data_IF_217542391951
#
_entry.id   IF_217542391951
#
_cell.length_a   1.000
_cell.length_b   1.000
_cell.length_c   1.000
_cell.angle_alpha   90.00
_cell.angle_beta   90.00
_cell.angle_gamma   90.00
#
_symmetry.space_group_name_H-M   'P 1'
#
loop_
_entity.id
_entity.type
_entity.pdbx_description
1 polymer ?
#
# COMPACT_ATOMS: atom_id res chain seq x y z
N UNK A 1 -19.51 -74.43 -35.46
CA UNK A 1 -21.19 -74.02 -35.75
C UNK A 1 -20.96 -72.60 -36.33
N UNK A 2 -21.70 -71.88 -37.00
CA UNK A 2 -21.23 -70.21 -37.53
C UNK A 2 -20.52 -69.57 -36.78
N UNK A 3 -19.70 -68.36 -36.64
CA UNK A 3 -19.15 -67.58 -36.55
C UNK A 3 -20.26 -65.89 -36.92
N UNK A 4 -20.82 -65.59 -35.72
CA UNK A 4 -20.85 -64.31 -35.78
C UNK A 4 -20.04 -63.17 -36.55
N UNK A 5 -20.05 -61.97 -37.40
CA UNK A 5 -19.21 -60.72 -37.01
C UNK A 5 -19.80 -59.61 -36.88
N UNK A 6 -18.97 -58.90 -36.15
CA UNK A 6 -19.87 -57.57 -35.63
C UNK A 6 -18.40 -56.38 -36.30
N UNK A 7 -18.62 -55.12 -36.86
CA UNK A 7 -17.95 -54.14 -37.84
C UNK A 7 -17.64 -53.53 -36.64
N UNK A 8 -16.64 -52.57 -35.86
CA UNK A 8 -16.30 -51.43 -35.47
C UNK A 8 -16.74 -50.16 -36.22
N UNK A 9 -17.77 -49.83 -35.94
CA UNK A 9 -18.31 -48.31 -36.92
C UNK A 9 -17.21 -47.30 -35.86
N UNK A 10 -16.99 -46.90 -37.05
CA UNK A 10 -15.69 -45.53 -36.69
C UNK A 10 -16.50 -43.82 -36.88
N UNK A 11 -16.64 -43.96 -35.22
CA UNK A 11 -17.12 -42.14 -35.25
C UNK A 11 -17.34 -42.23 -33.92
N UNK A 12 -16.18 -41.69 -32.71
CA UNK A 12 -16.04 -41.29 -32.19
C UNK A 12 -15.00 -40.63 -31.63
N UNK A 13 -14.82 -39.31 -32.39
CA UNK A 13 -13.98 -38.39 -32.04
C UNK A 13 -14.39 -37.36 -30.72
N UNK A 14 -14.08 -37.92 -29.61
CA UNK A 14 -14.06 -37.28 -28.62
C UNK A 14 -13.23 -35.68 -28.56
N UNK A 15 -14.08 -34.63 -28.72
CA UNK A 15 -12.74 -33.71 -28.44
C UNK A 15 -12.66 -33.89 -27.04
N UNK A 16 -10.88 -33.75 -26.76
CA UNK A 16 -11.27 -33.11 -25.70
C UNK A 16 -11.06 -32.04 -25.74
N UNK A 17 -11.97 -30.75 -25.59
CA UNK A 17 -11.56 -29.75 -24.41
C UNK A 17 -11.30 -30.07 -23.64
N UNK A 18 -9.62 -29.43 -23.66
CA UNK A 18 -8.63 -29.25 -22.91
C UNK A 18 -9.27 -27.86 -22.05
N UNK A 19 -10.03 -28.00 -20.40
CA UNK A 19 -10.27 -26.85 -19.69
C UNK A 19 -9.29 -25.86 -19.60
N UNK A 20 -8.46 -25.31 -20.17
CA UNK A 20 -7.70 -24.62 -19.09
C UNK A 20 -8.26 -23.33 -18.49
N UNK A 21 -8.04 -24.40 -17.30
CA UNK A 21 -8.37 -23.39 -16.01
C UNK A 21 -7.20 -22.48 -15.75
N UNK A 22 -7.39 -21.51 -16.55
CA UNK A 22 -6.37 -20.21 -16.48
C UNK A 22 -6.74 -19.76 -14.93
N UNK A 23 -5.68 -19.72 -14.36
CA UNK A 23 -6.09 -19.75 -12.44
C UNK A 23 -6.29 -17.85 -12.85
N UNK A 24 -6.29 -17.58 -11.98
CA UNK A 24 -7.41 -15.91 -11.92
C UNK A 24 -5.97 -15.18 -12.41
N UNK A 25 -5.65 -14.63 -13.32
CA UNK A 25 -4.91 -13.53 -13.68
C UNK A 25 -3.95 -12.45 -12.33
N UNK A 26 -3.50 -13.10 -11.38
CA UNK A 26 -3.58 -12.78 -10.13
C UNK A 26 -3.52 -11.00 -9.88
N UNK A 27 -4.56 -10.22 -9.42
CA UNK A 27 -4.73 -8.99 -10.34
C UNK A 27 -3.95 -8.14 -9.44
N UNK A 28 -3.19 -7.68 -10.17
CA UNK A 28 -1.74 -6.05 -9.68
C UNK A 28 -2.66 -5.21 -9.77
N UNK A 29 -2.92 -4.85 -8.66
CA UNK A 29 -4.04 -3.41 -8.08
C UNK A 29 -3.15 -2.33 -7.95
N UNK A 30 -3.74 -1.17 -8.23
CA UNK A 30 -3.51 0.13 -8.61
C UNK A 30 -4.85 0.94 -8.69
N UNK A 31 -4.84 2.45 -8.07
CA UNK A 31 -5.56 3.20 -8.17
C UNK A 31 -5.75 4.20 -9.83
N UNK A 32 -6.37 4.36 -10.13
CA UNK A 32 -6.82 5.45 -11.50
C UNK A 32 -6.11 6.81 -10.70
N UNK A 33 -5.51 7.30 -12.01
CA UNK A 33 -4.73 8.50 -11.74
C UNK A 33 -5.37 9.51 -11.29
N UNK A 34 -6.54 9.63 -11.53
CA UNK A 34 -7.61 10.44 -10.44
C UNK A 34 -7.82 10.11 -9.09
N UNK A 35 -7.47 8.85 -8.91
CA UNK A 35 -7.78 8.72 -7.75
C UNK A 35 -5.95 8.37 -6.81
N UNK A 36 -5.48 8.36 -7.83
CA UNK A 36 -3.54 8.60 -6.50
C UNK A 36 -3.89 10.18 -6.57
N UNK A 37 -4.30 11.06 -7.43
CA UNK A 37 -4.32 12.66 -7.03
C UNK A 37 -5.03 12.48 -5.91
N UNK A 38 -6.10 12.74 -6.09
CA UNK A 38 -7.34 12.61 -5.26
C UNK A 38 -6.33 12.15 -3.39
N UNK A 39 -6.29 11.05 -3.51
CA UNK A 39 -5.90 9.94 -2.34
C UNK A 39 -4.73 11.07 -1.57
N UNK A 40 -3.90 12.19 -2.33
CA UNK A 40 -2.67 12.90 -1.69
C UNK A 40 -3.51 14.17 -1.48
N UNK A 41 -4.95 14.32 -1.94
CA UNK A 41 -5.59 15.67 -0.90
C UNK A 41 -6.23 16.04 -0.32
N UNK A 42 -7.09 16.56 0.55
CA UNK A 42 -7.87 16.68 1.95
C UNK A 42 -8.26 15.29 2.00
N UNK A 43 -8.56 14.74 3.01
CA UNK A 43 -9.60 13.78 3.70
C UNK A 43 -9.95 13.95 3.84
N UNK A 44 -10.87 12.86 4.01
CA UNK A 44 -12.52 12.56 4.08
C UNK A 44 -13.40 12.93 5.90
N UNK A 45 -12.48 14.03 5.77
CA UNK A 45 -12.33 14.48 7.68
C UNK A 45 -11.15 13.02 9.00
N UNK A 46 -11.13 13.66 10.07
CA UNK A 46 -10.09 12.82 10.54
C UNK A 46 -10.20 11.82 11.07
N UNK A 47 -8.93 10.82 11.09
CA UNK A 47 -8.95 9.07 11.29
C UNK A 47 -9.16 9.81 13.31
N UNK A 48 -10.17 8.47 13.59
CA UNK A 48 -10.13 8.64 15.12
C UNK A 48 -8.76 8.57 15.92
N UNK A 49 -8.56 9.34 16.85
CA UNK A 49 -7.78 9.05 18.53
C UNK A 49 -6.47 8.98 18.00
N UNK A 50 -6.53 8.65 16.61
CA UNK A 50 -4.60 8.40 16.41
C UNK A 50 -3.86 10.40 16.70
N UNK A 51 -4.06 10.52 17.22
CA UNK A 51 -3.05 11.63 17.55
C UNK A 51 -2.17 11.52 18.67
N UNK A 52 -0.82 10.85 18.77
CA UNK A 52 -0.29 10.07 19.77
C UNK A 52 1.55 11.11 18.93
N UNK A 53 2.31 11.00 19.34
CA UNK A 53 3.81 11.68 18.22
C UNK A 53 4.07 10.90 17.30
N UNK A 54 3.95 9.54 17.65
CA UNK A 54 4.04 8.55 16.18
C UNK A 54 3.02 8.87 15.18
N UNK A 55 2.14 9.53 14.99
CA UNK A 55 1.23 9.59 13.72
C UNK A 55 1.52 10.60 13.20
N UNK A 56 2.28 10.72 12.32
CA UNK A 56 2.68 12.31 11.45
C UNK A 56 1.59 13.24 10.97
N UNK A 57 0.30 13.27 11.81
CA UNK A 57 0.70 15.36 11.11
C UNK A 57 0.27 16.00 10.10
N UNK A 58 0.49 14.97 8.68
CA UNK A 58 0.89 14.91 7.36
C UNK A 58 0.03 14.01 6.63
N UNK A 59 -1.33 13.61 6.60
CA UNK A 59 -2.26 12.78 5.72
C UNK A 59 -1.99 13.30 4.46
N UNK A 60 -1.93 12.58 3.34
CA UNK A 60 -1.36 13.38 2.28
C UNK A 60 -0.54 14.23 1.97
N UNK A 61 0.62 13.75 2.26
CA UNK A 61 2.07 14.36 1.90
C UNK A 61 2.93 13.33 1.44
N UNK A 62 4.11 13.88 0.92
CA UNK A 62 5.72 13.43 0.58
C UNK A 62 6.62 13.44 0.99
N UNK A 63 7.52 13.03 1.38
CA UNK A 63 8.90 13.33 1.63
C UNK A 63 9.49 13.41 0.39
N UNK A 64 9.63 12.16 -0.70
CA UNK A 64 10.76 11.63 -1.70
C UNK A 64 10.68 10.62 -2.04
N UNK A 65 10.59 10.05 -3.78
CA UNK A 65 10.58 8.54 -4.04
C UNK A 65 12.08 7.95 -3.44
N UNK A 66 13.24 8.73 -2.96
CA UNK A 66 14.11 8.24 -2.33
C UNK A 66 14.76 7.98 -0.52
N UNK A 67 15.09 7.68 -0.41
CA UNK A 67 15.36 6.93 1.09
C UNK A 67 16.85 7.96 1.57
N UNK A 68 16.86 7.86 2.73
CA UNK A 68 17.94 8.61 3.97
C UNK A 68 18.35 9.99 3.93
N UNK A 69 19.27 10.44 4.54
CA UNK A 69 19.32 11.54 5.30
C UNK A 69 19.69 12.82 4.35
N UNK A 70 20.17 12.48 2.96
CA UNK A 70 20.23 13.87 2.25
C UNK A 70 18.78 13.96 1.52
N UNK A 71 18.01 12.76 0.93
CA UNK A 71 16.70 13.35 0.60
C UNK A 71 15.30 13.85 1.84
N UNK A 72 15.67 13.70 2.80
CA UNK A 72 14.93 14.12 3.78
C UNK A 72 14.92 15.41 3.99
N UNK A 73 13.76 16.40 4.43
CA UNK A 73 13.51 17.63 4.47
C UNK A 73 14.25 17.98 6.17
N UNK A 74 14.67 19.38 6.24
CA UNK A 74 15.58 20.25 6.91
C UNK A 74 14.71 20.10 8.59
N UNK A 75 13.84 19.76 8.81
CA UNK A 75 12.98 19.71 9.85
C UNK A 75 13.55 18.23 10.26
N UNK A 76 13.49 17.10 9.69
CA UNK A 76 13.89 15.66 9.61
C UNK A 76 15.43 15.86 10.02
N UNK A 77 15.69 15.95 9.11
CA UNK A 77 17.39 16.25 9.43
C UNK A 77 17.89 16.62 10.30
N UNK A 78 16.90 17.75 11.29
CA UNK A 78 17.29 18.30 12.49
C UNK A 78 17.16 17.54 13.49
N UNK A 79 15.43 16.38 13.79
CA UNK A 79 14.87 15.64 14.39
C UNK A 79 15.81 14.31 14.59
N UNK A 80 16.09 13.45 13.31
CA UNK A 80 17.33 12.58 13.41
C UNK A 80 18.62 12.81 12.89
N UNK A 81 19.15 13.51 13.83
CA UNK A 81 20.76 13.75 12.96
C UNK A 81 21.76 12.70 12.85
N UNK A 82 21.37 11.54 13.98
CA UNK A 82 22.43 10.26 14.24
C UNK A 82 22.45 9.52 12.61
N UNK A 83 21.46 10.52 11.59
CA UNK A 83 21.83 9.00 10.36
C UNK A 83 22.48 9.65 9.48
N UNK A 84 22.83 11.60 9.65
CA UNK A 84 23.95 11.81 9.05
C UNK A 84 24.76 10.77 8.57
N UNK A 85 25.62 10.29 9.07
CA UNK A 85 26.91 9.40 8.55
C UNK A 85 26.47 8.12 8.16
N UNK A 86 25.53 7.48 8.10
CA UNK A 86 25.16 6.11 7.59
C UNK A 86 25.06 6.20 5.89
N UNK A 87 26.11 5.25 6.02
CA UNK A 87 26.62 4.97 4.31
C UNK A 87 26.09 4.04 3.89
N UNK A 88 25.59 3.76 2.34
CA UNK A 88 24.64 2.89 1.96
C UNK A 88 23.61 3.18 1.22
N UNK A 89 22.91 2.01 0.17
CA UNK A 89 21.52 2.95 -0.49
C UNK A 89 20.25 2.37 1.00
N UNK A 90 19.81 3.74 0.91
CA UNK A 90 18.53 3.23 1.98
C UNK A 90 17.50 2.90 0.77
N UNK A 91 17.52 1.66 0.17
CA UNK A 91 16.65 0.74 -0.79
C UNK A 91 15.45 0.56 0.01
N UNK A 92 15.43 0.38 0.81
CA UNK A 92 14.54 -0.12 1.83
C UNK A 92 13.22 0.31 2.52
N UNK A 93 12.51 0.08 1.68
CA UNK A 93 10.94 0.56 1.42
C UNK A 93 10.03 -0.29 2.45
N UNK A 94 9.39 0.33 3.73
CA UNK A 94 8.21 -0.96 4.72
C UNK A 94 6.75 -0.22 3.76
N UNK A 95 5.98 -0.65 3.30
CA UNK A 95 4.84 -0.18 2.92
C UNK A 95 4.09 -0.63 4.14
N UNK A 96 3.13 0.28 4.47
CA UNK A 96 2.04 0.24 5.53
C UNK A 96 0.81 0.63 5.32
N UNK A 97 -0.13 0.63 6.07
CA UNK A 97 -1.52 1.09 6.12
C UNK A 97 -2.31 1.19 7.52
N UNK A 98 -3.19 2.08 8.23
CA UNK A 98 -3.48 2.10 8.85
C UNK A 98 -5.04 2.44 8.94
N UNK A 99 -5.73 1.89 9.79
CA UNK A 99 -7.29 1.67 9.46
C UNK A 99 -8.00 2.18 11.12
N UNK A 100 -8.74 3.59 10.65
CA UNK A 100 -9.49 3.26 12.31
C UNK A 100 -11.03 3.95 12.04
N UNK A 101 -11.57 3.76 13.01
CA UNK A 101 -13.23 4.50 13.35
C UNK A 101 -13.40 6.05 12.92
N UNK A 102 -14.44 6.40 12.38
CA UNK A 102 -14.07 8.40 12.51
C UNK A 102 -14.51 8.64 13.59
N UNK A 103 -13.92 10.17 14.12
CA UNK A 103 -13.85 10.72 15.47
C UNK A 103 -14.91 10.40 16.08
N UNK A 104 -14.86 10.15 17.36
CA UNK A 104 -16.14 10.05 17.98
C UNK A 104 -16.70 8.62 17.70
N UNK A 105 -16.98 8.27 17.34
CA UNK A 105 -17.36 6.84 16.39
C UNK A 105 -16.81 5.92 17.71
N UNK A 106 -17.67 4.85 18.14
CA UNK A 106 -17.84 3.56 18.92
C UNK A 106 -18.09 2.07 18.49
N UNK A 107 -18.62 2.34 17.33
CA UNK A 107 -19.12 1.27 16.57
C UNK A 107 -18.11 0.57 16.21
N UNK A 108 -17.59 -1.17 16.18
CA UNK A 108 -16.90 -1.56 15.48
C UNK A 108 -16.91 -1.95 14.15
N UNK A 109 -15.88 -1.50 13.09
CA UNK A 109 -16.13 -1.82 12.16
C UNK A 109 -15.26 -2.99 11.53
N UNK A 110 -15.84 -4.27 10.95
CA UNK A 110 -15.03 -5.54 10.29
C UNK A 110 -14.79 -5.72 9.15
N UNK A 111 -13.34 -4.91 9.15
CA UNK A 111 -13.04 -5.18 7.81
C UNK A 111 -11.79 -6.56 7.33
N UNK A 112 -12.12 -6.64 6.01
CA UNK A 112 -11.22 -7.69 5.13
C UNK A 112 -10.20 -6.69 4.32
N UNK A 113 -8.74 -7.44 4.29
CA UNK A 113 -7.81 -6.64 3.58
C UNK A 113 -7.59 -7.62 2.60
N UNK A 114 -7.83 -6.70 0.96
CA UNK A 114 -7.20 -7.15 0.08
C UNK A 114 -6.11 -7.52 -0.64
N UNK A 115 -5.69 -7.31 -1.58
CA UNK A 115 -4.22 -7.35 -2.58
C UNK A 115 -3.83 -6.27 -1.99
N UNK A 116 -2.65 -5.73 -2.21
CA UNK A 116 -1.30 -4.76 -2.12
C UNK A 116 -0.71 -4.39 -3.46
N UNK A 117 -0.39 -3.68 -4.08
CA UNK A 117 0.81 -3.66 -4.76
C UNK A 117 1.61 -2.07 -4.67
N UNK A 118 2.84 -2.55 -4.92
CA UNK A 118 3.82 -1.63 -4.64
C UNK A 118 4.15 -1.03 -6.68
N UNK A 119 4.59 0.26 -6.58
CA UNK A 119 5.27 0.64 -7.93
C UNK A 119 6.14 1.81 -7.99
N UNK A 120 6.82 1.70 -8.79
CA UNK A 120 7.64 2.89 -8.73
C UNK A 120 7.68 3.75 -10.28
N UNK A 121 7.90 4.49 -10.70
CA UNK A 121 8.19 5.26 -11.96
C UNK A 121 9.43 5.58 -12.29
N UNK A 122 9.90 4.75 -12.86
CA UNK A 122 11.93 4.80 -12.86
C UNK A 122 11.84 5.87 -14.14
N UNK A 123 12.71 6.79 -13.87
CA UNK A 123 13.35 8.23 -14.71
C UNK A 123 13.75 8.04 -15.78
N UNK A 124 14.57 6.55 -15.90
CA UNK A 124 15.38 6.53 -16.60
C UNK A 124 14.36 5.75 -18.11
N UNK A 125 13.47 4.99 -17.74
CA UNK A 125 12.19 4.15 -18.25
C UNK A 125 11.23 4.67 -18.84
N UNK A 126 10.86 6.27 -18.18
CA UNK A 126 9.89 7.10 -18.21
C UNK A 126 8.32 6.13 -17.96
N UNK A 127 8.17 4.68 -17.13
CA UNK A 127 7.38 4.03 -17.00
C UNK A 127 7.50 3.56 -15.34
N UNK A 128 5.87 3.31 -15.13
CA UNK A 128 5.85 2.46 -14.44
C UNK A 128 6.38 1.23 -13.86
N UNK A 129 6.89 0.57 -13.33
CA UNK A 129 7.34 -0.67 -13.10
C UNK A 129 6.70 -1.38 -11.74
N UNK A 130 6.36 -2.54 -11.71
CA UNK A 130 5.61 -3.40 -10.28
C UNK A 130 7.15 -3.81 -9.35
N UNK A 131 7.08 -3.66 -8.35
CA UNK A 131 8.50 -3.89 -7.42
C UNK A 131 7.66 -5.38 -6.39
N UNK A 132 6.60 -5.36 -6.18
CA UNK A 132 5.82 -5.95 -5.22
C UNK A 132 4.44 -5.95 -5.35
N UNK A 133 3.32 -7.53 -5.47
CA UNK A 133 1.91 -7.71 -5.56
C UNK A 133 1.67 -8.34 -4.35
N UNK A 134 0.90 -8.71 -4.28
CA UNK A 134 -0.03 -9.86 -3.49
C UNK A 134 1.09 -10.12 -1.92
N UNK A 135 1.26 -9.24 -1.58
CA UNK A 135 1.56 -9.48 -0.35
C UNK A 135 1.16 -9.42 0.92
N UNK A 136 1.26 -10.28 2.07
CA UNK A 136 0.08 -10.20 2.98
C UNK A 136 0.71 -9.41 4.24
N UNK A 137 -0.34 -8.49 5.04
CA UNK A 137 0.27 -7.47 5.99
C UNK A 137 0.78 -8.74 7.35
N UNK A 138 1.42 -8.29 7.77
CA UNK A 138 1.31 -8.36 9.63
C UNK A 138 -0.07 -7.15 10.29
N UNK A 139 -0.49 -7.41 11.22
CA UNK A 139 -1.91 -6.86 11.18
C UNK A 139 -1.91 -6.53 13.14
N UNK A 140 -1.42 -5.69 13.42
CA UNK A 140 -1.90 -5.00 14.77
C UNK A 140 -3.17 -4.05 14.88
N UNK A 141 -3.70 -4.28 16.33
CA UNK A 141 -4.31 -3.96 17.06
C UNK A 141 -3.66 -2.29 18.13
N UNK A 142 -3.78 -1.67 17.75
CA UNK A 142 -3.01 -0.73 18.84
C UNK A 142 -3.60 0.08 19.59
N UNK A 143 -3.32 0.51 20.91
CA UNK A 143 -3.67 1.49 22.04
C UNK A 143 -3.24 3.01 21.40
N UNK A 144 -4.69 3.96 21.46
CA UNK A 144 -4.49 5.54 21.20
C UNK A 144 -3.56 6.03 21.90
N UNK A 145 -3.19 6.01 23.06
CA UNK A 145 -2.43 6.52 24.41
C UNK A 145 -1.15 6.58 24.60
N UNK A 146 -0.52 5.46 23.77
CA UNK A 146 0.64 5.11 23.56
C UNK A 146 1.39 5.80 22.43
N UNK A 147 2.24 5.74 21.64
CA UNK A 147 2.74 5.90 20.63
C UNK A 147 2.42 3.46 18.63
N UNK A 148 2.63 3.27 16.83
CA UNK A 148 2.23 2.00 16.30
C UNK A 148 3.41 1.17 16.19
N UNK A 149 4.24 0.77 17.37
CA UNK A 149 5.04 0.09 18.05
C UNK A 149 4.21 -0.85 18.80
N UNK A 150 3.13 -0.53 19.65
CA UNK A 150 2.77 -1.09 20.84
C UNK A 150 1.01 -1.45 20.53
N UNK A 151 1.56 -2.67 19.06
CA UNK A 151 0.28 -3.20 18.66
C UNK A 151 0.22 -4.73 19.24
N UNK A 152 -1.17 -5.18 19.85
CA UNK A 152 -1.02 -6.17 19.82
C UNK A 152 -1.36 -7.29 18.25
N UNK A 153 -0.07 -8.05 17.86
CA UNK A 153 -0.13 -8.52 16.68
C UNK A 153 -1.22 -9.50 16.32
N UNK A 154 -2.01 -9.69 14.98
CA UNK A 154 -2.43 -11.01 14.36
C UNK A 154 -2.62 -10.89 13.66
N UNK A 155 -2.22 -12.44 13.00
CA UNK A 155 -1.82 -12.72 11.63
C UNK A 155 -3.34 -13.34 10.35
N UNK A 156 -4.36 -12.55 10.79
CA UNK A 156 -5.50 -12.87 9.87
C UNK A 156 -5.52 -11.15 9.24
N UNK A 157 -6.18 -11.54 7.43
CA UNK A 157 -6.04 -10.36 7.03
C UNK A 157 -7.54 -9.94 7.25
N UNK A 158 -8.30 -10.68 7.94
CA UNK A 158 -9.66 -9.98 8.57
C UNK A 158 -9.69 -9.38 10.50
N UNK A 159 -10.02 -8.32 10.04
CA UNK A 159 -9.49 -7.61 11.63
C UNK A 159 -10.71 -6.63 11.79
N UNK A 160 -11.14 -6.40 13.32
CA UNK A 160 -11.85 -5.47 13.67
C UNK A 160 -11.37 -4.22 14.04
N UNK A 161 -11.50 -3.12 13.29
CA UNK A 161 -11.08 -1.76 13.58
C UNK A 161 -12.46 -0.92 14.26
N UNK A 162 -11.46 -0.39 15.73
CA UNK A 162 -12.54 0.08 16.44
C UNK A 162 -11.77 1.93 16.37
N UNK A 163 -12.60 2.43 17.20
CA UNK A 163 -12.00 3.99 17.26
C UNK A 163 -12.07 3.69 19.40
N UNK A 164 -10.96 4.09 20.24
CA UNK A 164 -10.12 5.07 19.97
C UNK A 164 -8.55 3.82 19.02
N UNK A 165 -8.66 2.98 18.98
CA UNK A 165 -7.79 1.99 18.98
C UNK A 165 -7.61 1.66 17.62
N UNK A 166 -7.08 2.21 16.38
CA UNK A 166 -6.79 1.77 14.90
C UNK A 166 -5.80 0.27 15.06
N UNK A 167 -6.07 -0.15 14.00
CA UNK A 167 -5.27 -1.28 13.22
C UNK A 167 -4.50 -0.58 12.20
N UNK A 168 -3.22 -1.05 12.63
CA UNK A 168 -1.59 -0.75 11.73
C UNK A 168 -1.34 -2.02 11.32
N UNK A 169 -1.04 -1.99 10.24
CA UNK A 169 -0.77 -3.16 9.44
C UNK A 169 0.78 -2.72 8.21
N UNK A 170 1.53 -3.65 8.24
CA UNK A 170 2.96 -3.22 7.65
C UNK A 170 3.04 -4.87 6.49
N UNK A 171 4.26 -4.48 5.82
CA UNK A 171 4.11 -5.62 4.68
C UNK A 171 5.70 -5.71 4.64
N UNK A 172 6.19 -6.81 4.27
CA UNK A 172 8.08 -6.85 4.08
C UNK A 172 8.79 -5.86 3.27
N UNK A 173 9.96 -6.02 3.66
CA UNK A 173 10.49 -5.06 3.12
C UNK A 173 10.63 -5.09 1.13
N UNK A 174 10.63 -3.55 0.50
CA UNK A 174 10.61 -3.72 -1.00
C UNK A 174 12.17 -2.60 -1.15
N UNK A 175 12.47 -3.37 -2.57
CA UNK A 175 13.54 -2.80 -2.56
C UNK A 175 13.68 -1.92 -3.73
N UNK A 176 13.82 -0.66 -3.63
CA UNK A 176 13.47 0.96 -4.70
C UNK A 176 14.82 1.26 -5.47
N UNK A 177 14.47 1.27 -6.42
CA UNK A 177 15.74 1.31 -7.21
C UNK A 177 16.29 2.91 -6.86
N UNK A 178 17.90 3.30 -7.51
CA UNK A 178 18.11 4.62 -7.58
C UNK A 178 17.81 5.70 -8.39
N UNK A 179 17.05 5.09 -9.50
CA UNK A 179 16.03 6.09 -10.67
C UNK A 179 14.39 6.11 -10.43
N UNK A 180 14.30 5.91 -9.11
CA UNK A 180 12.94 6.01 -9.14
C UNK A 180 12.73 7.64 -8.53
N UNK A 181 12.03 7.84 -9.82
CA UNK A 181 11.28 9.38 -9.54
C UNK A 181 10.06 9.39 -8.88
N UNK A 182 9.44 7.95 -9.10
CA UNK A 182 7.80 8.56 -7.78
C UNK A 182 7.93 7.20 -7.18
N UNK A 183 6.89 7.23 -6.56
CA UNK A 183 6.29 5.40 -5.51
C UNK A 183 5.14 5.70 -6.09
N UNK A 184 4.12 4.64 -6.16
CA UNK A 184 2.77 4.13 -5.57
C UNK A 184 2.86 3.16 -4.67
N UNK A 185 1.90 3.11 -3.64
CA UNK A 185 1.14 1.92 -2.82
C UNK A 185 -0.32 1.98 -2.82
N UNK A 186 -0.53 1.26 -3.35
CA UNK A 186 -1.77 0.85 -3.33
C UNK A 186 -2.45 -0.89 -2.44
N UNK A 187 -3.09 -0.22 -1.88
CA UNK A 187 -4.17 -1.68 -1.07
C UNK A 187 -5.37 -1.63 -0.87
N UNK A 188 -5.94 -2.39 -0.47
CA UNK A 188 -7.55 -2.37 -0.76
C UNK A 188 -7.79 -2.96 0.66
N UNK A 189 -8.95 -2.64 0.58
CA UNK A 189 -9.84 -3.28 2.11
C UNK A 189 -11.31 -2.91 1.28
N UNK A 190 -12.28 -3.29 2.62
CA UNK A 190 -13.62 -3.37 2.61
C UNK A 190 -14.17 -3.08 3.81
N UNK A 191 -15.01 -2.66 4.40
CA UNK A 191 -15.96 -2.59 5.50
C UNK A 191 -17.07 -3.67 5.20
N UNK A 192 -16.80 -5.04 5.63
CA UNK A 192 -17.66 -6.37 6.02
C UNK A 192 -18.99 -6.14 6.62
N UNK A 193 -19.17 -5.52 7.88
CA UNK A 193 -20.35 -5.38 8.51
C UNK A 193 -19.86 -4.07 9.61
N UNK A 194 -20.59 -3.86 10.31
CA UNK A 194 -20.54 -2.97 11.38
C UNK A 194 -20.49 -1.45 11.65
N UNK A 195 -19.74 -0.40 11.55
CA UNK A 195 -19.29 1.12 11.69
C UNK A 195 -18.58 1.10 10.53
N UNK A 196 -18.52 2.86 10.31
CA UNK A 196 -18.05 3.12 9.25
C UNK A 196 -16.59 3.07 9.36
N UNK A 197 -15.19 2.59 8.39
CA UNK A 197 -13.83 2.76 8.57
C UNK A 197 -13.35 3.97 7.83
N UNK A 198 -12.08 4.15 7.98
CA UNK A 198 -11.26 5.31 7.00
C UNK A 198 -10.27 4.19 6.89
N UNK A 199 -9.28 4.87 5.86
CA UNK A 199 -7.73 3.82 5.47
C UNK A 199 -7.04 4.87 5.44
N UNK A 200 -5.99 4.86 5.89
CA UNK A 200 -4.45 5.38 5.79
C UNK A 200 -3.50 4.49 4.42
N UNK A 201 -2.51 5.13 3.79
CA UNK A 201 -1.75 3.61 3.16
C UNK A 201 -0.39 4.66 3.24
N UNK A 202 0.63 4.30 3.71
CA UNK A 202 2.14 4.90 3.56
C UNK A 202 3.26 3.75 3.53
N UNK A 203 4.11 4.52 2.98
CA UNK A 203 5.13 3.89 3.58
C UNK A 203 6.66 4.27 4.17
N UNK A 204 7.49 3.70 4.46
CA UNK A 204 8.83 4.16 5.33
C UNK A 204 10.12 3.77 4.42
N UNK A 205 10.91 4.70 4.89
CA UNK A 205 12.34 4.36 4.38
C UNK A 205 13.18 4.19 5.54
N UNK A 206 13.51 2.57 5.44
CA UNK A 206 14.79 2.61 6.93
C UNK A 206 16.01 1.78 6.49
N UNK A 207 16.98 2.17 7.49
CA UNK A 207 18.39 2.30 6.72
C UNK A 207 18.93 1.02 6.14
N UNK A 208 19.91 0.82 5.48
CA UNK A 208 20.68 -0.45 5.13
C UNK A 208 20.37 -1.35 6.36
N UNK A 209 20.61 -2.88 5.54
CA UNK A 209 20.37 -3.27 6.71
C UNK A 209 21.62 -3.71 7.70
N UNK A 210 21.38 -3.85 9.26
CA UNK A 210 22.25 -3.90 10.36
C UNK A 210 22.49 -2.70 11.02
N UNK A 211 22.13 -1.55 10.39
CA UNK A 211 21.89 -0.48 11.35
C UNK A 211 20.16 -0.15 12.18
N UNK A 212 20.52 -0.24 13.12
CA UNK A 212 19.98 -0.04 14.31
C UNK A 212 19.23 1.01 13.95
N UNK A 213 18.01 1.36 14.22
CA UNK A 213 16.93 2.63 14.17
C UNK A 213 17.06 2.91 15.63
N UNK A 214 17.10 2.39 16.88
CA UNK A 214 16.92 2.35 18.30
C UNK A 214 15.54 2.78 18.37
N UNK A 215 14.88 2.15 18.21
CA UNK A 215 13.46 2.78 18.39
C UNK A 215 12.52 3.70 17.82
N UNK A 216 13.29 4.92 16.79
CA UNK A 216 13.31 6.38 16.54
C UNK A 216 11.94 5.68 15.37
N UNK A 217 11.10 6.38 14.84
CA UNK A 217 10.03 6.01 14.12
C UNK A 217 10.82 6.92 13.06
N UNK A 218 10.65 7.02 11.56
CA UNK A 218 11.64 7.10 10.77
C UNK A 218 10.61 8.09 9.67
N UNK A 219 10.91 9.38 9.37
CA UNK A 219 9.75 9.49 7.93
C UNK A 219 9.48 8.48 6.89
N UNK A 220 8.16 8.65 6.41
CA UNK A 220 7.42 7.94 5.17
C UNK A 220 8.41 9.16 4.27
N UNK A 221 8.29 7.89 2.83
CA UNK A 221 8.05 8.64 1.56
C UNK A 221 7.38 9.22 1.39
N UNK A 222 6.05 8.92 2.15
CA UNK A 222 4.87 9.58 2.07
C UNK A 222 3.88 8.73 2.15
N UNK A 223 2.69 9.23 2.66
CA UNK A 223 1.30 8.31 3.41
C UNK A 223 0.05 9.59 2.88
N UNK A 224 -1.18 8.53 2.14
CA UNK A 224 -2.31 9.24 1.67
C UNK A 224 -2.96 9.67 2.96
N UNK A 225 -4.15 11.04 2.37
CA UNK A 225 -5.33 10.65 2.76
C UNK A 225 -6.21 10.18 3.55
N UNK A 226 -6.83 10.09 4.70
CA UNK A 226 -7.72 8.94 4.79
C UNK A 226 -8.89 9.43 3.75
N UNK A 227 -9.60 7.86 3.56
CA UNK A 227 -10.56 7.53 2.76
C UNK A 227 -11.27 6.22 3.62
N UNK A 228 -12.95 6.92 3.19
CA UNK A 228 -13.85 5.92 3.68
C UNK A 228 -13.82 4.54 3.12
N UNK A 229 -13.60 3.58 3.61
CA UNK A 229 -13.67 2.07 3.08
C UNK A 229 -15.36 1.48 3.01
N UNK A 230 -15.60 1.57 1.87
CA UNK A 230 -16.71 1.01 1.39
C UNK A 230 -17.58 -0.38 1.69
N UNK A 231 -18.56 -0.86 1.33
CA UNK A 231 -19.42 -2.04 1.47
C UNK A 231 -18.99 -2.89 0.51
N UNK A 232 -17.53 -2.82 -0.10
CA UNK A 232 -17.13 -3.08 -1.82
C UNK A 232 -15.68 -2.54 -1.67
N UNK A 233 -14.78 -3.17 -2.25
CA UNK A 233 -13.17 -3.52 -2.84
C UNK A 233 -12.81 -1.78 -2.76
N UNK A 234 -12.59 -1.18 -1.48
CA UNK A 234 -11.86 0.39 -1.67
C UNK A 234 -10.45 0.43 -1.88
N UNK A 235 -9.97 1.04 -3.25
CA UNK A 235 -8.42 0.80 -3.37
C UNK A 235 -8.42 2.51 -2.79
N UNK A 236 -6.99 2.22 -1.93
CA UNK A 236 -6.23 3.49 -1.23
C UNK A 236 -4.92 3.62 -1.59
N UNK A 237 -4.79 4.43 -2.19
CA UNK A 237 -3.03 5.09 -2.32
C UNK A 237 -2.41 5.99 -2.03
N UNK A 238 -0.86 5.81 -1.49
CA UNK A 238 0.23 6.91 -1.53
C UNK A 238 0.99 6.91 -3.12
N UNK A 239 1.19 8.30 -2.88
CA UNK A 239 1.69 8.45 -4.46
C UNK A 239 2.60 9.82 -4.14
N UNK A 240 4.01 9.63 -4.42
CA UNK A 240 4.71 10.91 -4.70
C UNK A 240 4.73 11.98 -5.24
N UNK A 241 3.90 12.53 -5.08
CA UNK A 241 3.49 13.79 -6.46
C UNK A 241 4.35 14.70 -6.51
N UNK A 242 4.88 15.57 -7.50
CA UNK A 242 5.79 16.44 -7.54
C UNK A 242 5.83 18.03 -7.44
N UNK A 243 4.00 18.00 -7.23
CA UNK A 243 3.75 19.31 -6.20
C UNK A 243 3.56 19.17 -4.91
N UNK A 244 3.95 18.00 -3.92
CA UNK A 244 3.73 17.45 -2.84
C UNK A 244 5.37 17.48 -2.11
N UNK A 245 6.19 16.37 -2.97
CA UNK A 245 7.51 16.43 -1.93
C UNK A 245 8.60 17.59 -2.34
N UNK A 246 9.24 17.24 -0.84
CA UNK A 246 9.80 18.45 -0.29
C UNK A 246 11.56 18.41 -1.15
N UNK A 247 12.06 16.89 -1.47
CA UNK A 247 13.31 16.84 -2.19
C UNK A 247 13.21 16.64 -3.68
N UNK A 248 13.88 17.44 -4.60
CA UNK A 248 13.65 17.94 -6.03
C UNK A 248 13.88 17.18 -7.08
N UNK A 249 12.92 16.69 -7.94
CA UNK A 249 12.83 15.56 -8.84
C UNK A 249 12.07 14.36 -8.31
N UNK A 250 12.02 14.39 -7.20
CA UNK A 250 11.91 12.71 -6.71
C UNK A 250 10.27 12.49 -6.39
N UNK A 251 9.77 13.32 -7.36
CA UNK A 251 7.83 12.92 -8.06
C UNK A 251 7.49 12.93 -8.95
N UNK A 252 6.16 12.29 -9.39
CA UNK A 252 5.58 12.42 -10.85
C UNK A 252 4.80 13.56 -10.14
N UNK A 253 4.70 14.52 -11.82
CA UNK A 253 3.38 15.65 -12.19
C UNK A 253 2.08 14.98 -12.13
N UNK A 254 1.15 15.66 -12.05
CA UNK A 254 -0.25 15.18 -12.28
C UNK A 254 -0.23 14.68 -13.51
N UNK A 255 -0.05 15.43 -14.83
CA UNK A 255 -0.06 15.56 -16.39
C UNK A 255 0.37 14.50 -16.71
N UNK A 256 1.92 14.18 -16.26
CA UNK A 256 2.94 13.09 -16.56
C UNK A 256 2.13 11.59 -16.28
N UNK A 257 1.55 11.99 -14.82
CA UNK A 257 0.72 10.19 -14.16
C UNK A 257 0.01 9.93 -14.95
N UNK A 258 -1.21 11.44 -15.78
CA UNK A 258 -2.40 11.33 -16.22
C UNK A 258 -1.81 10.54 -17.68
N UNK A 259 -0.43 10.93 -18.52
CA UNK A 259 0.05 10.66 -19.44
C UNK A 259 0.67 8.49 -19.62
N UNK A 260 0.81 8.72 -18.32
CA UNK A 260 1.68 7.44 -17.93
C UNK A 260 1.41 7.12 -16.44
N UNK A 261 0.45 6.05 -16.72
CA UNK A 261 -0.65 5.53 -15.35
C UNK A 261 0.35 4.26 -15.28
N UNK A 262 -0.03 3.66 -13.69
CA UNK A 262 0.48 2.27 -13.75
C UNK A 262 -0.69 1.42 -14.59
N UNK A 263 -0.19 0.12 -15.39
CA UNK A 263 -1.17 -1.12 -16.10
C UNK A 263 -1.52 -1.79 -15.08
N UNK A 264 -2.69 -1.98 -14.45
CA UNK A 264 -3.20 -2.65 -13.52
C UNK A 264 -4.55 -3.08 -13.53
N UNK A 265 -4.99 -4.23 -12.82
CA UNK A 265 -6.33 -4.31 -12.53
C UNK A 265 -6.88 -3.80 -11.57
N UNK A 266 -7.63 -2.60 -12.03
CA UNK A 266 -8.23 -1.60 -11.06
C UNK A 266 -9.65 -2.26 -10.98
N UNK A 267 -10.33 -2.83 -9.72
CA UNK A 267 -11.79 -3.23 -9.60
C UNK A 267 -12.47 -1.44 -9.53
N UNK A 268 -14.05 -1.87 -10.70
CA UNK A 268 -14.39 -0.83 -10.51
C UNK A 268 -15.01 -0.13 -8.96
N UNK A 269 -14.83 1.81 -9.02
CA UNK A 269 -14.83 2.38 -7.80
C UNK A 269 -16.43 2.21 -7.53
#
# INVERSE_FOLDING_TARGET
MKKPSFNPSPLALGLFAALVIAAPAQAQVCATPARMIADQGQGDAYLAGINPSWTWSHAGYSVSSLGGYDHWPSWEKARLPQFRYVKGAWERLMPWFVISGPSGSRTPAHIEMGQMSVYYFSRNMQRWVLLAKDMRPDIGTCTADTALTDCHMTSSPSATAYSPNPLHGWYSFVKVPQDAQALSVSVQARVVSGGRALMTVGADYYPPAGVSTRGVALSAAGNSAPRYLQNGWTTVTMTTLAEQVTDRGTGISQSLLQRNSPQCSSPQS
#
